data_IF_513987892232
#
_entry.id   IF_513987892232
#
_cell.length_a   1.000
_cell.length_b   1.000
_cell.length_c   1.000
_cell.angle_alpha   90.00
_cell.angle_beta   90.00
_cell.angle_gamma   90.00
#
_symmetry.space_group_name_H-M   'P 1'
#
loop_
_entity.id
_entity.type
_entity.pdbx_description
1 polymer ?
#
# COMPACT_ATOMS: atom_id res chain seq x y z
N UNK A 1 -44.41 -23.08 -45.54
CA UNK A 1 -44.72 -22.45 -44.25
C UNK A 1 -43.29 -21.34 -44.09
N UNK A 2 -44.27 -20.27 -44.20
CA UNK A 2 -43.17 -19.13 -44.26
C UNK A 2 -43.88 -18.03 -43.19
N UNK A 3 -43.91 -18.26 -41.87
CA UNK A 3 -44.46 -17.36 -40.84
C UNK A 3 -43.85 -17.17 -39.62
N UNK A 4 -42.85 -17.29 -39.52
CA UNK A 4 -42.07 -17.64 -38.58
C UNK A 4 -40.92 -16.13 -38.40
N UNK A 5 -40.41 -15.46 -39.58
CA UNK A 5 -39.55 -14.49 -39.61
C UNK A 5 -40.58 -13.16 -39.66
N UNK A 6 -41.54 -13.37 -39.07
CA UNK A 6 -42.35 -11.83 -39.08
C UNK A 6 -42.32 -11.51 -37.42
N UNK A 7 -42.70 -12.09 -37.20
CA UNK A 7 -42.91 -12.79 -35.47
C UNK A 7 -41.40 -11.75 -34.60
N UNK A 8 -40.33 -12.44 -35.13
CA UNK A 8 -39.03 -12.26 -34.49
C UNK A 8 -38.74 -10.40 -34.76
N UNK A 9 -39.01 -10.09 -35.78
CA UNK A 9 -38.77 -8.69 -36.11
C UNK A 9 -39.48 -7.90 -35.28
N UNK A 10 -41.05 -8.15 -35.00
CA UNK A 10 -41.77 -7.73 -34.09
C UNK A 10 -41.43 -7.02 -32.87
N UNK A 11 -40.99 -8.27 -32.09
CA UNK A 11 -40.50 -8.29 -30.71
C UNK A 11 -39.21 -7.66 -30.22
N UNK A 12 -37.97 -7.14 -31.33
CA UNK A 12 -36.88 -6.68 -31.52
C UNK A 12 -37.29 -4.95 -31.52
N UNK A 13 -38.29 -4.79 -32.04
CA UNK A 13 -38.92 -3.32 -32.31
C UNK A 13 -39.59 -2.83 -30.79
N UNK A 14 -39.77 -3.69 -30.28
CA UNK A 14 -40.99 -3.47 -29.00
C UNK A 14 -40.02 -3.13 -27.57
N UNK A 15 -38.46 -3.69 -28.02
CA UNK A 15 -37.62 -3.45 -26.37
C UNK A 15 -36.53 -2.46 -27.18
N UNK A 16 -36.98 -1.77 -28.03
CA UNK A 16 -36.07 -0.29 -28.35
C UNK A 16 -36.56 0.79 -27.93
N UNK A 17 -38.32 0.19 -27.69
CA UNK A 17 -39.32 1.88 -27.33
C UNK A 17 -39.27 1.80 -26.07
N UNK A 18 -38.25 1.35 -24.98
CA UNK A 18 -38.43 1.38 -23.59
C UNK A 18 -37.53 2.74 -23.61
N UNK A 19 -36.62 2.79 -24.05
CA UNK A 19 -35.54 3.96 -23.84
C UNK A 19 -35.68 5.32 -24.03
N UNK A 20 -36.56 5.71 -23.67
CA UNK A 20 -37.00 7.25 -23.97
C UNK A 20 -37.57 7.87 -23.18
N UNK A 21 -37.84 7.45 -21.97
CA UNK A 21 -38.51 8.08 -20.66
C UNK A 21 -37.26 8.85 -19.83
N UNK A 22 -37.60 9.93 -20.08
CA UNK A 22 -36.52 11.31 -19.63
C UNK A 22 -36.78 11.82 -18.39
N UNK A 23 -35.39 10.98 -17.50
CA UNK A 23 -35.57 11.40 -16.13
C UNK A 23 -34.32 12.57 -16.38
N UNK A 24 -35.25 13.79 -16.18
CA UNK A 24 -34.86 15.29 -16.03
C UNK A 24 -34.32 14.73 -14.55
N UNK A 25 -33.10 14.08 -14.48
CA UNK A 25 -31.95 14.26 -13.33
C UNK A 25 -31.75 15.44 -13.07
N UNK A 26 -32.11 16.13 -12.15
CA UNK A 26 -31.78 17.45 -11.55
C UNK A 26 -30.65 16.69 -11.19
N UNK A 27 -29.28 17.57 -12.04
CA UNK A 27 -27.79 17.16 -11.67
C UNK A 27 -27.67 17.33 -10.14
N UNK A 28 -27.45 16.32 -9.53
CA UNK A 28 -26.88 16.77 -8.21
C UNK A 28 -25.52 18.03 -8.22
N UNK A 29 -26.53 19.01 -7.43
CA UNK A 29 -25.37 19.91 -7.26
C UNK A 29 -23.60 19.78 -6.69
N UNK A 30 -22.89 19.59 -7.44
CA UNK A 30 -21.71 19.17 -7.37
C UNK A 30 -21.54 20.00 -5.78
N UNK A 31 -21.70 19.91 -4.89
CA UNK A 31 -21.46 19.99 -3.33
C UNK A 31 -19.56 19.95 -4.03
N UNK A 32 -18.74 20.61 -3.66
CA UNK A 32 -17.41 21.32 -3.76
C UNK A 32 -17.11 20.50 -2.46
N UNK A 33 -17.17 19.75 -1.75
CA UNK A 33 -16.87 19.16 -0.68
C UNK A 33 -15.33 19.47 -0.67
N UNK A 34 -14.79 20.19 0.51
CA UNK A 34 -13.53 20.48 0.23
C UNK A 34 -12.56 19.35 0.37
N UNK A 35 -11.79 18.67 -0.77
CA UNK A 35 -11.18 17.61 -0.74
C UNK A 35 -10.15 17.57 0.64
N UNK A 36 -9.67 16.44 1.36
CA UNK A 36 -8.94 15.85 2.11
C UNK A 36 -7.70 16.37 1.43
N UNK A 37 -6.85 17.16 1.80
CA UNK A 37 -5.59 17.75 1.25
C UNK A 37 -4.65 16.69 1.54
N UNK A 38 -4.59 15.83 2.19
CA UNK A 38 -3.05 14.30 1.86
C UNK A 38 -4.01 13.28 1.42
N UNK A 39 -5.45 13.12 1.18
CA UNK A 39 -5.83 12.33 0.55
C UNK A 39 -5.80 12.60 -1.00
N UNK A 40 -6.02 13.74 -1.43
CA UNK A 40 -5.84 14.40 -2.71
C UNK A 40 -4.44 14.28 -2.69
N UNK A 41 -3.57 14.48 -2.17
CA UNK A 41 -2.21 14.61 -2.54
C UNK A 41 -1.47 12.86 -3.10
N UNK A 42 -2.18 11.87 -2.10
CA UNK A 42 -2.00 10.34 -1.89
C UNK A 42 -2.33 9.93 -3.74
N UNK A 43 -4.07 10.52 -3.76
CA UNK A 43 -4.71 10.07 -5.18
C UNK A 43 -3.77 10.94 -6.58
N UNK A 44 -3.50 12.37 -6.37
CA UNK A 44 -2.66 12.35 -7.53
C UNK A 44 -1.79 11.47 -7.67
N UNK A 45 -0.39 11.22 -5.90
CA UNK A 45 1.01 11.06 -6.48
C UNK A 45 0.58 9.11 -7.14
N UNK A 46 -0.22 8.65 -6.52
CA UNK A 46 -0.84 6.98 -6.89
C UNK A 46 -1.80 6.59 -7.75
N UNK A 47 -2.40 7.66 -8.37
CA UNK A 47 -2.85 7.35 -9.23
C UNK A 47 -2.67 6.37 -10.35
N UNK A 48 -2.06 5.69 -10.65
CA UNK A 48 -1.66 4.31 -11.38
C UNK A 48 -1.86 3.23 -10.12
N UNK A 49 -2.00 3.31 -9.29
CA UNK A 49 -2.82 2.39 -8.17
C UNK A 49 -4.09 2.60 -8.36
N UNK A 50 -4.40 3.35 -7.92
CA UNK A 50 -5.85 4.05 -6.88
C UNK A 50 -6.55 5.00 -6.89
N UNK A 51 -8.13 5.41 -6.47
CA UNK A 51 -8.32 6.97 -6.56
C UNK A 51 -8.35 7.55 -5.52
N UNK A 52 -8.93 8.27 -5.28
CA UNK A 52 -9.36 9.46 -4.14
C UNK A 52 -10.47 8.76 -3.10
N UNK A 53 -11.79 8.27 -3.65
CA UNK A 53 -12.23 7.43 -3.39
C UNK A 53 -12.25 6.41 -2.57
N UNK A 54 -11.40 5.44 -3.28
CA UNK A 54 -10.70 4.33 -2.58
C UNK A 54 -9.89 4.44 -1.17
N UNK A 55 -8.64 6.03 -0.89
CA UNK A 55 -8.38 6.16 -0.41
C UNK A 55 -9.08 6.50 1.06
N UNK A 56 -9.61 7.62 0.84
CA UNK A 56 -10.74 7.97 1.75
C UNK A 56 -12.12 7.33 2.32
N UNK A 57 -12.11 5.95 1.65
CA UNK A 57 -12.64 5.08 2.20
C UNK A 57 -11.31 4.34 3.09
N UNK A 58 -10.45 3.80 2.67
CA UNK A 58 -9.57 3.32 4.04
C UNK A 58 -9.50 4.39 5.17
N UNK A 59 -9.14 5.74 5.37
CA UNK A 59 -9.57 6.96 6.24
C UNK A 59 -11.03 6.36 6.55
N UNK A 60 -11.93 6.64 6.19
CA UNK A 60 -12.71 6.38 6.92
C UNK A 60 -12.82 5.08 7.65
N UNK A 61 -12.39 3.95 7.29
CA UNK A 61 -12.42 2.64 7.73
C UNK A 61 -11.19 2.92 9.22
N UNK A 62 -10.66 3.54 9.50
CA UNK A 62 -9.46 4.13 10.70
C UNK A 62 -8.55 3.97 10.20
N UNK A 63 -7.91 3.88 8.86
CA UNK A 63 -6.20 3.80 8.93
C UNK A 63 -5.96 5.18 8.73
N UNK A 64 -5.00 5.32 9.32
CA UNK A 64 -4.29 6.37 9.28
C UNK A 64 -3.67 6.92 8.29
N UNK A 65 -3.51 8.11 7.62
CA UNK A 65 -3.01 8.55 6.44
C UNK A 65 -1.21 8.13 5.95
N UNK A 66 -0.38 7.70 7.60
CA UNK A 66 0.26 7.34 7.29
C UNK A 66 0.92 5.87 6.67
N UNK A 67 -0.32 4.70 7.46
CA UNK A 67 -0.45 3.93 7.07
C UNK A 67 -0.93 3.23 5.62
N UNK A 68 -1.53 4.21 5.10
CA UNK A 68 -2.41 4.07 4.03
C UNK A 68 -1.28 4.57 2.66
N UNK A 69 -0.44 5.16 2.98
CA UNK A 69 0.51 5.95 2.03
C UNK A 69 1.97 4.69 2.41
N UNK A 70 2.03 4.23 3.31
CA UNK A 70 3.01 3.02 3.49
C UNK A 70 2.59 1.40 2.42
N UNK A 71 1.36 1.13 2.43
CA UNK A 71 0.09 0.20 1.76
C UNK A 71 0.62 0.65 0.36
N UNK A 72 0.01 1.88 -0.30
CA UNK A 72 0.47 2.28 -1.47
C UNK A 72 1.37 2.25 -1.87
N UNK A 73 2.49 2.47 -1.41
CA UNK A 73 4.16 2.21 -1.83
C UNK A 73 4.31 1.07 -1.91
N UNK A 74 3.74 0.15 -1.15
CA UNK A 74 4.37 -1.38 -0.56
C UNK A 74 3.41 -1.84 -2.41
N UNK A 75 2.80 -1.85 -2.27
CA UNK A 75 1.77 -1.77 -3.87
C UNK A 75 2.70 -1.72 -4.60
N UNK A 76 2.69 -0.45 -5.01
CA UNK A 76 3.75 0.32 -6.26
C UNK A 76 4.54 -0.87 -6.43
N UNK A 77 5.71 -0.97 -5.68
CA UNK A 77 6.28 -2.09 -5.40
C UNK A 77 6.23 -3.50 -5.80
N UNK A 78 5.37 -3.86 -5.41
CA UNK A 78 4.57 -5.09 -5.33
C UNK A 78 3.73 -5.60 -7.40
N UNK A 79 3.38 -4.77 -7.61
CA UNK A 79 2.04 -4.54 -8.90
C UNK A 79 3.52 -4.16 -9.80
N UNK A 80 4.32 -3.64 -9.54
CA UNK A 80 5.43 -3.64 -10.78
C UNK A 80 6.73 -5.06 -11.23
N UNK A 81 5.61 -5.90 -10.35
CA UNK A 81 6.68 -7.47 -10.85
C UNK A 81 5.27 -8.29 -10.70
N UNK A 82 4.25 -7.83 -11.07
CA UNK A 82 3.26 -8.71 -11.36
C UNK A 82 2.11 -7.61 -12.09
N UNK A 83 1.76 -8.30 -13.05
CA UNK A 83 1.06 -7.65 -13.99
C UNK A 83 -0.25 -8.03 -13.84
N UNK A 84 -0.36 -9.05 -12.72
CA UNK A 84 -2.21 -9.64 -13.22
C UNK A 84 -3.24 -9.43 -12.24
N UNK A 85 -2.99 -8.62 -11.17
CA UNK A 85 -3.36 -7.94 -10.37
C UNK A 85 -3.61 -6.60 -10.16
N UNK A 86 -4.81 -5.83 -10.24
CA UNK A 86 -5.33 -4.50 -10.24
C UNK A 86 -4.71 -4.01 -9.03
N UNK A 87 -3.97 -2.85 -8.51
CA UNK A 87 -3.13 -2.30 -8.20
C UNK A 87 -4.02 -1.61 -6.32
N UNK A 88 -5.10 -2.11 -7.12
CA UNK A 88 -6.64 -1.46 -5.78
C UNK A 88 -6.87 -2.31 -5.16
N UNK A 89 -6.79 -3.44 -5.94
CA UNK A 89 -6.88 -4.88 -5.59
C UNK A 89 -5.80 -4.91 -4.01
N UNK A 90 -4.43 -5.25 -4.33
CA UNK A 90 -3.45 -5.09 -3.71
C UNK A 90 -3.45 -4.37 -2.57
N UNK A 91 -3.65 -3.44 -3.11
CA UNK A 91 -3.41 -2.23 -2.09
C UNK A 91 -4.14 -2.41 -0.72
N UNK A 92 -5.32 -2.85 -0.78
CA UNK A 92 -6.99 -3.23 -0.03
C UNK A 92 -5.86 -4.72 1.10
N UNK A 93 -5.49 -5.38 0.58
CA UNK A 93 -5.13 -6.34 0.47
C UNK A 93 -4.13 -6.44 1.33
N UNK A 94 -3.13 -5.46 1.57
CA UNK A 94 -1.97 -5.20 2.48
C UNK A 94 -1.86 -4.69 3.73
N UNK A 95 -3.48 -3.92 3.24
CA UNK A 95 -4.30 -2.67 4.30
C UNK A 95 -4.78 -4.15 5.22
N UNK A 96 -5.64 -4.93 4.68
CA UNK A 96 -6.43 -6.14 5.64
C UNK A 96 -5.28 -7.23 6.30
N UNK A 97 -4.52 -7.45 5.80
CA UNK A 97 -3.01 -8.30 6.09
C UNK A 97 -2.38 -7.50 7.44
N UNK A 98 -2.29 -6.13 7.43
CA UNK A 98 -2.31 -4.90 8.64
C UNK A 98 -2.73 -5.36 9.90
N UNK A 99 -3.91 -5.03 9.55
CA UNK A 99 -5.01 -4.89 10.62
C UNK A 99 -5.21 -6.24 11.13
N UNK A 100 -4.93 -7.42 10.18
CA UNK A 100 -5.38 -8.72 11.01
C UNK A 100 -4.39 -9.42 11.65
N UNK A 101 -2.99 -8.95 10.52
CA UNK A 101 -1.94 -9.48 11.43
C UNK A 101 -2.21 -10.90 10.08
N UNK A 102 -2.87 -11.10 9.09
CA UNK A 102 -2.35 -12.36 7.82
C UNK A 102 -1.94 -12.29 7.12
N UNK A 103 -0.66 -12.77 6.59
CA UNK A 103 -0.21 -12.34 5.60
C UNK A 103 -0.06 -13.44 4.12
N UNK A 104 -1.12 -14.45 4.82
CA UNK A 104 -1.11 -15.65 3.51
C UNK A 104 -1.61 -15.25 2.34
N UNK A 105 -1.74 -14.10 1.79
CA UNK A 105 -2.16 -13.43 0.52
C UNK A 105 -0.92 -13.12 -0.29
N UNK A 106 0.00 -13.07 0.57
CA UNK A 106 1.37 -12.93 -0.17
C UNK A 106 2.86 -14.23 0.40
N UNK A 107 2.87 -14.39 -0.54
CA UNK A 107 3.96 -15.59 -1.01
C UNK A 107 5.09 -15.19 -1.29
N UNK A 108 6.57 -16.25 -0.34
CA UNK A 108 7.83 -15.64 -0.87
C UNK A 108 7.89 -16.68 -1.95
N UNK A 109 9.24 -16.28 -2.72
CA UNK A 109 9.72 -17.02 -4.20
C UNK A 109 9.87 -18.39 -3.94
N UNK A 110 10.28 -19.20 -2.42
CA UNK A 110 10.40 -19.80 -1.88
C UNK A 110 9.61 -20.62 -1.75
N UNK A 111 8.00 -20.26 -1.41
CA UNK A 111 6.42 -20.80 -0.81
C UNK A 111 6.97 -20.37 0.25
N UNK A 112 7.30 -19.88 1.46
CA UNK A 112 7.40 -19.47 2.47
C UNK A 112 6.34 -18.52 2.54
N UNK A 113 5.58 -18.98 3.95
CA UNK A 113 4.37 -18.07 4.05
C UNK A 113 5.04 -16.44 5.20
N UNK A 114 4.82 -15.21 4.85
CA UNK A 114 4.97 -14.00 5.57
C UNK A 114 4.02 -14.66 6.93
N UNK A 115 4.89 -14.17 8.25
CA UNK A 115 4.22 -14.36 9.53
C UNK A 115 3.94 -12.97 9.66
N UNK A 116 4.48 -11.68 9.38
CA UNK A 116 4.38 -10.49 10.49
C UNK A 116 4.60 -9.18 9.11
N UNK A 117 4.37 -8.11 9.89
CA UNK A 117 4.59 -6.59 8.87
C UNK A 117 6.04 -6.88 8.55
N UNK A 118 6.64 -6.67 9.30
CA UNK A 118 8.65 -6.51 9.23
C UNK A 118 9.12 -7.71 8.23
N UNK A 119 8.44 -8.82 8.09
CA UNK A 119 9.01 -9.91 7.18
C UNK A 119 8.33 -9.52 5.54
N UNK A 120 7.25 -8.92 5.79
CA UNK A 120 6.16 -8.57 4.31
C UNK A 120 6.74 -7.64 3.96
N UNK A 121 7.12 -6.43 4.62
CA UNK A 121 7.91 -5.20 4.12
C UNK A 121 9.48 -5.92 3.76
N UNK A 122 10.26 -6.50 4.33
CA UNK A 122 11.89 -7.16 3.94
C UNK A 122 11.28 -7.83 2.66
N UNK A 123 10.26 -8.47 2.27
CA UNK A 123 10.47 -9.36 1.52
C UNK A 123 9.84 -8.85 0.10
N UNK A 124 9.34 -7.30 -0.10
CA UNK A 124 9.00 -6.60 -0.97
C UNK A 124 10.09 -5.46 -1.19
N UNK A 125 10.84 -4.73 -0.52
CA UNK A 125 11.93 -4.36 -0.76
C UNK A 125 13.13 -5.01 -0.37
N UNK A 126 13.33 -6.06 -0.42
CA UNK A 126 14.78 -6.83 -0.86
C UNK A 126 14.83 -7.19 -1.79
N UNK A 127 14.13 -7.37 -3.36
CA UNK A 127 14.27 -7.86 -3.93
C UNK A 127 14.61 -6.63 -4.79
N UNK A 128 14.70 -4.93 -3.93
CA UNK A 128 15.05 -3.90 -4.74
C UNK A 128 15.98 -2.94 -3.85
N UNK A 129 16.81 -3.32 -3.69
CA UNK A 129 18.12 -2.99 -2.61
C UNK A 129 18.00 -1.55 -2.73
N UNK A 130 17.43 -0.38 -3.63
CA UNK A 130 17.90 0.73 -3.84
C UNK A 130 16.64 1.44 -3.93
N UNK A 131 15.69 0.75 -3.05
CA UNK A 131 13.97 1.71 -2.80
C UNK A 131 13.62 2.02 -1.91
N UNK A 132 14.67 2.11 -0.79
CA UNK A 132 14.28 2.78 0.58
C UNK A 132 13.50 4.06 0.65
N UNK A 133 12.58 3.95 1.04
CA UNK A 133 11.28 5.25 1.71
C UNK A 133 11.95 6.77 2.02
N UNK A 134 13.03 6.43 2.82
CA UNK A 134 14.12 7.72 3.63
C UNK A 134 14.88 8.07 2.27
N UNK A 135 15.14 6.98 0.79
CA UNK A 135 16.20 7.98 0.19
C UNK A 135 15.65 8.29 -0.99
N UNK A 136 14.29 7.86 -0.79
CA UNK A 136 13.80 8.29 -2.34
C UNK A 136 13.24 10.13 -1.48
N UNK A 137 12.62 9.91 -0.25
CA UNK A 137 12.29 11.47 0.20
C UNK A 137 13.91 12.31 0.77
N UNK A 138 14.73 11.92 0.93
CA UNK A 138 15.98 12.54 1.05
C UNK A 138 16.72 12.59 -0.18
N UNK A 139 16.70 12.20 -1.54
CA UNK A 139 16.87 12.55 -2.50
C UNK A 139 16.38 13.49 -3.58
N UNK A 140 14.76 13.87 -2.97
CA UNK A 140 14.09 15.07 -3.96
C UNK A 140 14.50 16.57 -3.20
N UNK A 141 15.46 16.17 -2.06
CA UNK A 141 15.55 17.71 -1.30
C UNK A 141 17.17 18.09 -1.79
N UNK A 142 18.20 17.07 -2.98
CA UNK A 142 19.22 17.45 -3.02
C UNK A 142 19.90 18.68 -4.61
N UNK A 143 18.40 19.11 -4.91
CA UNK A 143 19.12 19.76 -6.14
C UNK A 143 19.29 21.42 -5.65
N UNK A 144 19.11 21.77 -4.38
CA UNK A 144 20.03 22.92 -4.27
C UNK A 144 21.35 22.88 -2.97
N UNK A 145 21.98 22.10 -3.31
CA UNK A 145 23.69 22.86 -3.34
C UNK A 145 24.78 21.86 -3.62
N UNK A 146 25.14 22.63 -4.96
CA UNK A 146 26.83 22.43 -5.19
C UNK A 146 27.40 22.54 -4.15
N UNK A 147 28.30 21.61 -3.24
CA UNK A 147 29.09 22.22 -2.48
C UNK A 147 30.48 20.81 -2.49
N UNK A 148 31.37 21.01 -3.64
CA UNK A 148 32.93 20.45 -3.52
C UNK A 148 33.19 20.01 -2.29
N UNK A 149 33.72 19.38 -2.34
CA UNK A 149 35.54 19.06 -1.57
C UNK A 149 35.57 18.53 -0.09
N UNK A 150 36.51 17.47 -0.21
CA UNK A 150 37.37 16.59 0.44
C UNK A 150 36.76 15.00 1.11
N UNK A 151 37.60 14.01 0.19
CA UNK A 151 38.20 13.63 1.01
C UNK A 151 38.99 12.49 2.04
N UNK A 152 39.20 11.64 2.43
CA UNK A 152 39.59 10.87 3.06
C UNK A 152 39.15 10.21 4.58
N UNK A 153 38.63 9.26 4.88
CA UNK A 153 39.25 8.63 5.70
C UNK A 153 39.17 7.16 5.64
N UNK A 154 40.16 5.88 5.51
CA UNK A 154 39.79 4.79 6.19
C UNK A 154 40.31 4.68 7.41
N UNK A 155 39.49 4.33 8.42
CA UNK A 155 39.60 3.91 9.52
C UNK A 155 39.25 2.06 9.83
N UNK A 156 40.50 1.35 9.41
CA UNK A 156 40.81 -0.28 10.18
C UNK A 156 40.94 0.31 11.27
N UNK A 157 40.13 -0.56 12.23
CA UNK A 157 40.70 -0.79 13.68
C UNK A 157 40.46 -2.19 14.30
N UNK A 158 40.86 -3.24 14.36
CA UNK A 158 41.34 -4.40 14.90
C UNK A 158 41.10 -4.67 16.33
N UNK A 159 40.76 -6.13 16.29
CA UNK A 159 40.22 -7.19 17.06
C UNK A 159 40.89 -6.93 17.99
N UNK A 160 40.23 -6.78 19.57
CA UNK A 160 40.58 -6.83 20.81
C UNK A 160 39.84 -8.13 21.47
N UNK A 161 40.64 -9.54 21.71
CA UNK A 161 40.01 -10.19 22.39
C UNK A 161 40.71 -10.38 24.08
N UNK A 162 39.93 -10.59 24.50
CA UNK A 162 40.01 -10.06 26.53
C UNK A 162 38.47 -10.43 27.03
N UNK A 163 37.93 -10.75 28.12
CA UNK A 163 38.99 -11.98 28.93
C UNK A 163 38.34 -11.56 30.29
N UNK A 164 37.36 -11.95 30.72
CA UNK A 164 36.97 -12.49 32.39
C UNK A 164 36.24 -11.19 33.00
N UNK A 165 35.16 -11.90 33.21
CA UNK A 165 34.76 -12.24 34.88
C UNK A 165 34.10 -11.29 35.89
N UNK A 166 33.25 -11.32 36.26
CA UNK A 166 32.45 -10.61 37.40
C UNK A 166 31.06 -10.76 37.84
N UNK A 167 31.27 -11.83 38.54
CA UNK A 167 29.89 -12.23 39.39
C UNK A 167 29.46 -11.11 40.38
N UNK A 168 28.12 -11.49 40.86
CA UNK A 168 27.11 -11.19 41.63
C UNK A 168 25.79 -10.25 41.05
N UNK A 169 24.67 -11.30 41.75
CA UNK A 169 24.11 -11.52 42.80
C UNK A 169 23.37 -10.88 43.00
N UNK A 170 22.04 -10.30 42.43
CA UNK A 170 20.65 -10.09 43.02
C UNK A 170 19.12 -10.93 43.02
N UNK A 171 18.83 -10.83 44.98
CA UNK A 171 18.50 -11.74 44.85
C UNK A 171 17.02 -11.53 44.90
N UNK A 172 16.25 -13.06 44.72
CA UNK A 172 14.39 -13.54 44.68
C UNK A 172 14.52 -12.89 45.99
N UNK A 173 13.37 -12.30 46.19
CA UNK A 173 12.63 -12.21 47.27
C UNK A 173 11.40 -12.22 47.31
N UNK A 174 10.35 -13.46 47.29
CA UNK A 174 9.56 -14.04 46.93
C UNK A 174 9.03 -13.62 48.55
N UNK A 175 7.82 -12.49 49.17
CA UNK A 175 7.34 -12.46 49.79
C UNK A 175 5.86 -13.09 49.80
N UNK A 176 5.48 -14.24 50.21
CA UNK A 176 3.64 -14.97 49.97
C UNK A 176 3.95 -15.23 51.55
N UNK A 177 2.80 -14.61 52.14
CA UNK A 177 1.70 -15.11 53.20
C UNK A 177 1.78 -14.67 54.47
N UNK A 178 1.08 -13.44 54.67
CA UNK A 178 0.34 -14.01 55.31
C UNK A 178 -1.24 -13.21 55.64
#
# INVERSE_FOLDING_TARGET
>A
MKKSKFLVSLFIAMILMIAQVGAVFAAPALDDEPLHPVGDALAAFFSDITDYETIMAAHKEGFGFGTIAQALWLTQKYVGDSEELDGADIFYEILLARETGDYSFFTLEDGTAIKNWGQFKKAILDGDKKGNLGVVISSQNKDKHKSNNGNGQDKNKDKGNNGENGSINGNKDKEKDK
#
